data_IF_209088399522
#
_entry.id   IF_209088399522
#
_cell.length_a   1.000
_cell.length_b   1.000
_cell.length_c   1.000
_cell.angle_alpha   90.00
_cell.angle_beta   90.00
_cell.angle_gamma   90.00
#
_symmetry.space_group_name_H-M   'P 1'
#
loop_
_entity.id
_entity.type
_entity.pdbx_description
1 polymer ?
#
# COMPACT_ATOMS: atom_id res chain seq x y z
N UNK A 1 8.05 -18.84 -1.37
CA UNK A 1 6.97 -18.77 -0.39
C UNK A 1 8.11 -17.32 0.51
N UNK A 2 7.74 -16.25 1.13
CA UNK A 2 8.21 -15.38 1.83
C UNK A 2 8.22 -15.95 3.82
N UNK A 3 9.44 -16.12 3.64
CA UNK A 3 9.93 -16.07 5.78
C UNK A 3 8.94 -15.98 6.90
N UNK A 4 8.55 -14.84 6.24
CA UNK A 4 7.72 -13.51 7.14
C UNK A 4 6.70 -13.38 7.10
N UNK A 5 5.63 -14.16 6.66
CA UNK A 5 4.38 -13.64 5.60
C UNK A 5 3.40 -13.56 6.85
N UNK A 6 3.40 -14.19 8.09
CA UNK A 6 2.40 -13.69 8.97
C UNK A 6 2.93 -13.33 10.53
N UNK A 7 4.04 -12.95 10.68
CA UNK A 7 4.70 -12.11 11.75
C UNK A 7 4.55 -10.70 11.91
N UNK A 8 3.98 -10.40 13.14
CA UNK A 8 3.78 -9.11 13.47
C UNK A 8 4.84 -8.25 13.07
N UNK A 9 4.94 -7.00 13.10
CA UNK A 9 6.03 -6.05 12.90
C UNK A 9 7.08 -5.82 13.93
N UNK A 10 6.77 -5.80 15.08
CA UNK A 10 7.64 -6.21 16.15
C UNK A 10 8.50 -7.60 16.77
N UNK A 11 7.96 -8.72 15.51
CA UNK A 11 8.67 -9.71 16.07
C UNK A 11 9.62 -10.14 14.65
N UNK A 12 9.61 -9.39 13.54
CA UNK A 12 10.38 -9.00 12.51
C UNK A 12 11.81 -8.86 12.72
N UNK A 13 13.02 -9.18 11.96
CA UNK A 13 14.30 -8.80 11.93
C UNK A 13 14.65 -7.30 12.02
N UNK A 14 15.67 -7.10 12.88
CA UNK A 14 15.91 -5.41 12.50
C UNK A 14 15.51 -4.69 11.38
N UNK A 15 16.12 -5.66 10.63
CA UNK A 15 16.86 -5.32 9.32
C UNK A 15 15.47 -5.71 8.17
N UNK A 16 14.79 -5.94 8.35
CA UNK A 16 13.02 -6.30 7.60
C UNK A 16 12.29 -4.78 7.92
N UNK A 17 12.12 -4.04 9.09
CA UNK A 17 11.54 -2.91 8.84
C UNK A 17 12.43 -1.68 8.31
N UNK A 18 13.61 -1.60 8.29
CA UNK A 18 14.91 -0.65 7.80
C UNK A 18 14.84 -1.29 5.92
N UNK A 19 14.45 -2.81 5.81
CA UNK A 19 14.34 -2.76 4.40
C UNK A 19 12.63 -2.17 3.33
N UNK A 20 11.72 -2.10 4.73
CA UNK A 20 10.48 -1.10 4.38
C UNK A 20 10.24 -0.20 4.21
N UNK A 21 11.16 0.72 4.81
CA UNK A 21 11.57 2.07 5.15
C UNK A 21 12.10 2.50 3.64
N UNK A 22 13.66 1.71 3.39
CA UNK A 22 14.48 2.31 2.20
C UNK A 22 13.44 1.66 1.06
N UNK A 23 12.55 1.13 0.82
CA UNK A 23 11.71 0.43 -0.10
C UNK A 23 11.24 1.80 -0.15
N UNK A 24 10.20 2.28 0.84
CA UNK A 24 9.78 3.65 0.97
C UNK A 24 10.07 4.51 0.47
N UNK A 25 11.25 5.00 0.64
CA UNK A 25 12.32 5.87 -0.08
C UNK A 25 12.28 5.93 -1.32
N UNK A 26 12.93 4.81 -1.87
CA UNK A 26 13.49 4.08 -3.25
C UNK A 26 12.37 4.77 -4.48
N UNK A 27 10.90 4.25 -3.66
CA UNK A 27 9.52 4.73 -4.41
C UNK A 27 9.56 6.22 -4.20
N UNK A 28 10.01 6.92 -3.98
CA UNK A 28 10.04 8.95 -3.80
C UNK A 28 8.53 8.59 -2.97
N UNK A 29 8.24 7.92 -1.59
CA UNK A 29 7.41 7.99 -0.73
C UNK A 29 7.83 9.15 -0.06
N UNK A 30 8.75 9.76 -0.41
CA UNK A 30 8.68 11.27 1.15
C UNK A 30 9.62 12.09 0.16
N UNK A 31 8.93 12.18 -1.27
CA UNK A 31 9.55 13.50 -2.17
C UNK A 31 8.98 14.83 -2.05
N UNK A 32 9.14 15.69 -1.59
CA UNK A 32 8.21 16.66 -2.09
C UNK A 32 8.16 17.58 -3.45
N UNK A 33 6.72 17.93 -3.53
CA UNK A 33 5.57 17.92 -2.59
C UNK A 33 5.37 16.39 -2.30
N UNK A 34 4.89 15.86 -1.85
CA UNK A 34 4.19 14.78 -1.35
C UNK A 34 3.33 13.79 -2.79
N UNK A 35 3.98 12.66 -2.83
CA UNK A 35 3.26 12.05 -3.93
C UNK A 35 1.98 11.43 -3.33
N UNK A 36 0.87 12.36 -3.11
CA UNK A 36 -0.47 12.05 -2.14
C UNK A 36 -0.97 11.00 -3.16
N UNK A 37 -1.11 10.80 -4.44
CA UNK A 37 -1.27 9.97 -5.71
C UNK A 37 -0.88 8.32 -5.16
N UNK A 38 0.52 8.40 -5.13
CA UNK A 38 1.30 6.97 -5.08
C UNK A 38 0.83 6.93 -3.57
N UNK A 39 1.23 6.71 -2.73
CA UNK A 39 0.19 6.86 -1.29
C UNK A 39 -1.26 6.38 -0.86
N UNK A 40 -2.00 6.93 -1.79
CA UNK A 40 -2.90 7.02 -1.69
C UNK A 40 -3.23 5.54 -2.30
N UNK A 41 -2.79 5.37 -3.78
CA UNK A 41 -3.23 3.70 -3.62
C UNK A 41 -2.61 2.62 -2.55
N UNK A 42 -1.02 3.30 -2.29
CA UNK A 42 -0.80 2.07 -1.56
C UNK A 42 -1.73 1.90 0.10
N UNK A 43 -2.65 2.46 0.00
CA UNK A 43 -3.08 2.74 1.45
C UNK A 43 -4.31 2.00 0.93
N UNK A 44 -4.82 2.43 -0.22
CA UNK A 44 -6.41 1.43 -0.38
C UNK A 44 -5.68 0.02 -0.83
N UNK A 45 -4.53 -0.78 -1.34
CA UNK A 45 -4.10 -1.97 -1.42
C UNK A 45 -3.76 -2.23 0.55
N UNK A 46 -3.33 -1.94 1.11
CA UNK A 46 -3.52 -2.43 2.38
C UNK A 46 -5.01 -2.47 2.98
N UNK A 47 -6.02 -1.50 2.93
CA UNK A 47 -6.97 -1.37 3.66
C UNK A 47 -7.85 -2.45 2.73
N UNK A 48 -7.86 -2.63 1.45
CA UNK A 48 -8.45 -3.78 1.07
C UNK A 48 -7.81 -5.17 1.35
N UNK A 49 -8.27 -5.99 2.47
CA UNK A 49 -7.94 -7.36 2.80
C UNK A 49 -7.38 -7.64 2.11
N UNK A 50 -8.10 -8.23 0.66
CA UNK A 50 -8.39 -9.17 0.05
C UNK A 50 -7.73 -8.60 -1.66
N UNK A 51 -7.08 -9.49 -2.38
CA UNK A 51 -6.79 -9.37 -3.99
C UNK A 51 -7.80 -7.96 -4.76
N UNK A 52 -7.45 -7.19 -5.35
CA UNK A 52 -8.32 -6.17 -5.88
C UNK A 52 -7.55 -6.04 -7.58
N UNK A 53 -8.53 -6.32 -8.54
CA UNK A 53 -8.29 -5.36 -9.49
C UNK A 53 -7.52 -4.13 -9.48
N UNK A 54 -6.55 -3.95 -10.56
CA UNK A 54 -6.06 -2.30 -11.04
C UNK A 54 -7.32 -1.16 -11.13
N UNK A 55 -8.76 -2.00 -11.89
CA UNK A 55 -9.51 -1.02 -12.10
C UNK A 55 -10.25 -0.61 -10.29
N UNK A 56 -10.30 -1.47 -9.57
CA UNK A 56 -10.62 -1.71 -8.15
C UNK A 56 -10.10 -0.81 -7.15
N UNK A 57 -8.70 -0.67 -7.32
CA UNK A 57 -7.96 0.31 -6.89
C UNK A 57 -7.83 1.47 -7.48
N UNK A 58 -7.86 1.84 -8.96
CA UNK A 58 -8.11 3.03 -9.17
C UNK A 58 -9.21 3.87 -8.60
N UNK A 59 -10.74 3.03 -8.52
CA UNK A 59 -12.16 3.50 -8.06
C UNK A 59 -11.35 3.69 -6.66
N UNK A 60 -10.91 2.80 -5.50
CA UNK A 60 -11.07 3.77 -4.12
C UNK A 60 -9.95 4.54 -3.91
N UNK A 61 -8.65 4.74 -4.94
CA UNK A 61 -7.54 5.75 -4.47
C UNK A 61 -8.13 7.30 -5.61
N UNK A 62 -8.78 6.64 -5.97
CA UNK A 62 -9.67 8.56 -6.88
C UNK A 62 -8.53 8.47 -7.82
N UNK A 63 -8.07 7.58 -8.63
CA UNK A 63 -6.74 7.45 -9.25
C UNK A 63 -6.88 7.07 -10.77
N UNK A 64 -6.17 7.36 -11.94
CA UNK A 64 -6.32 6.51 -12.97
C UNK A 64 -5.58 4.99 -12.84
N UNK A 65 -6.08 4.39 -13.92
CA UNK A 65 -5.39 2.77 -13.87
C UNK A 65 -3.76 2.85 -14.30
N UNK A 66 -3.43 4.01 -15.27
CA UNK A 66 -1.79 4.31 -15.41
C UNK A 66 -1.08 4.86 -14.39
N UNK A 67 -1.79 5.64 -13.52
CA UNK A 67 -0.91 5.36 -12.29
C UNK A 67 -0.99 4.55 -11.29
N UNK A 68 -1.75 3.76 -11.61
CA UNK A 68 -1.79 2.39 -10.50
C UNK A 68 -1.20 1.41 -10.74
N UNK A 69 -0.90 1.15 -12.50
CA UNK A 69 0.15 0.34 -12.88
C UNK A 69 1.45 0.51 -12.76
N UNK A 70 2.22 1.58 -12.77
CA UNK A 70 3.38 2.36 -11.94
C UNK A 70 3.43 2.09 -10.77
N UNK A 71 2.64 2.36 -9.99
CA UNK A 71 2.81 1.26 -8.57
C UNK A 71 2.83 0.17 -8.29
N UNK A 72 1.74 -0.68 -8.65
CA UNK A 72 2.05 -1.82 -9.03
C UNK A 72 3.87 -2.30 -9.50
N UNK A 73 4.03 -1.85 -10.60
CA UNK A 73 5.17 -2.48 -11.21
C UNK A 73 6.56 -1.89 -10.12
N UNK A 74 6.30 -0.78 -9.23
CA UNK A 74 7.02 -0.31 -8.61
C UNK A 74 7.13 -0.68 -7.22
N UNK A 75 6.20 -1.63 -6.60
CA UNK A 75 5.82 -2.70 -5.42
C UNK A 75 6.06 -4.02 -6.00
N UNK A 76 6.06 -3.99 -7.09
CA UNK A 76 5.66 -6.12 -7.76
C UNK A 76 6.93 -7.36 -6.49
N UNK A 77 7.81 -6.67 -6.02
CA UNK A 77 8.75 -7.32 -5.42
C UNK A 77 8.05 -7.75 -3.68
N UNK A 78 6.87 -6.80 -3.77
CA UNK A 78 6.12 -6.94 -2.28
C UNK A 78 4.70 -7.48 -2.51
N UNK A 79 4.10 -8.02 -3.79
CA UNK A 79 2.99 -7.69 -4.14
C UNK A 79 2.62 -9.73 -4.72
N UNK A 80 1.60 -10.60 -4.07
CA UNK A 80 1.33 -11.14 -4.82
C UNK A 80 0.08 -11.06 -5.94
N UNK A 81 0.26 -11.17 -6.88
CA UNK A 81 0.04 -11.31 -8.32
C UNK A 81 -0.94 -12.35 -8.94
N UNK A 82 -2.38 -12.63 -8.90
CA UNK A 82 -3.18 -13.67 -8.97
C UNK A 82 -3.64 -13.89 -10.60
N UNK A 83 -2.83 -14.46 -11.33
CA UNK A 83 -2.98 -14.45 -12.93
C UNK A 83 -4.57 -15.38 -12.90
N UNK A 84 -5.09 -15.79 -11.81
CA UNK A 84 -6.37 -16.76 -12.00
C UNK A 84 -7.56 -15.93 -12.31
N UNK A 85 -7.40 -14.41 -12.36
CA UNK A 85 -8.29 -13.54 -12.00
C UNK A 85 -8.30 -13.31 -13.81
N UNK A 86 -9.28 -12.93 -14.48
CA UNK A 86 -8.99 -11.69 -15.68
C UNK A 86 -9.70 -10.25 -15.49
N UNK A 87 -9.68 -9.25 -14.96
CA UNK A 87 -8.04 -8.97 -15.21
C UNK A 87 -7.30 -9.39 -13.47
N UNK A 88 -5.99 -9.44 -13.71
CA UNK A 88 -4.89 -10.18 -12.47
C UNK A 88 -5.38 -9.40 -11.36
N UNK A 89 -5.46 -9.66 -9.86
CA UNK A 89 -5.61 -8.77 -8.73
C UNK A 89 -4.34 -9.13 -8.36
N UNK A 90 -4.32 -8.02 -7.40
CA UNK A 90 -2.98 -7.95 -6.62
C UNK A 90 -3.48 -7.42 -5.30
N UNK A 91 -2.62 -7.96 -4.25
CA UNK A 91 -2.61 -8.08 -2.56
C UNK A 91 -1.05 -7.99 -2.09
N UNK A 92 -0.56 -7.08 -1.29
CA UNK A 92 0.18 -7.04 -0.03
C UNK A 92 -0.13 -8.91 0.45
N UNK A 93 1.20 -9.48 0.09
CA UNK A 93 1.08 -10.27 0.80
C UNK A 93 1.89 -10.73 2.33
N UNK A 94 2.58 -9.59 2.68
CA UNK A 94 3.05 -9.44 3.81
C UNK A 94 2.16 -8.84 5.05
N UNK A 95 1.42 -9.18 6.07
CA UNK A 95 0.55 -8.63 7.20
C UNK A 95 1.69 -7.61 7.89
N UNK A 96 2.82 -8.16 8.32
CA UNK A 96 3.57 -6.73 8.92
C UNK A 96 3.61 -5.45 7.78
N UNK A 97 3.79 -5.78 6.74
CA UNK A 97 3.92 -4.39 5.77
C UNK A 97 2.80 -3.31 6.03
N UNK A 98 0.93 -4.28 6.24
CA UNK A 98 0.10 -3.32 7.16
C UNK A 98 0.63 -3.02 7.94
N UNK A 99 1.35 -3.20 8.92
CA UNK A 99 1.60 -2.69 10.18
C UNK A 99 2.46 -1.43 10.35
N UNK A 100 3.45 -2.02 9.02
CA UNK A 100 4.69 -1.05 8.92
C UNK A 100 4.13 0.54 8.14
N UNK A 101 2.71 0.74 7.42
CA UNK A 101 2.21 1.52 7.05
C UNK A 101 1.21 2.30 8.02
N UNK A 102 0.66 1.71 9.20
CA UNK A 102 -0.20 2.14 10.44
C UNK A 102 0.88 2.58 11.50
N UNK A 103 2.29 2.35 11.43
CA UNK A 103 2.92 2.57 12.25
C UNK A 103 3.19 4.48 12.25
N UNK A 104 2.35 5.29 12.73
CA UNK A 104 2.68 6.34 12.80
C UNK A 104 3.80 7.70 12.58
N UNK A 105 4.65 6.52 13.95
CA UNK A 105 6.07 7.36 13.60
C UNK A 105 7.14 7.43 12.40
N UNK A 106 7.35 6.30 11.50
CA UNK A 106 8.20 6.20 10.53
C UNK A 106 7.59 7.46 9.78
N UNK A 107 6.51 7.49 9.54
CA UNK A 107 5.25 7.82 8.28
C UNK A 107 5.23 9.87 8.47
N UNK A 108 5.29 9.90 9.57
CA UNK A 108 5.33 11.58 10.36
C UNK A 108 6.81 11.73 10.33
N UNK A 109 7.93 10.69 10.43
CA UNK A 109 9.18 11.57 10.43
C UNK A 109 9.26 11.95 8.99
N UNK A 110 8.58 11.85 8.19
CA UNK A 110 9.05 11.64 6.53
C UNK A 110 8.06 13.44 6.12
N UNK A 111 7.52 13.44 7.57
CA UNK A 111 6.75 15.34 7.08
C UNK A 111 5.56 14.70 6.41
N UNK A 112 4.89 13.77 6.30
CA UNK A 112 3.64 13.44 5.86
C UNK A 112 2.28 13.21 6.72
N UNK A 113 1.28 14.49 6.68
CA UNK A 113 0.06 13.69 7.09
C UNK A 113 -0.47 12.90 6.88
N UNK A 114 -0.51 11.70 6.97
CA UNK A 114 -1.11 10.37 6.77
C UNK A 114 -1.95 10.41 7.12
N UNK A 115 -2.93 10.89 8.45
CA UNK A 115 -4.32 10.49 9.12
C UNK A 115 -5.05 10.99 8.46
N UNK A 116 -4.90 11.79 7.61
CA UNK A 116 -5.78 12.45 6.55
C UNK A 116 -5.94 11.82 5.48
N UNK A 117 -4.95 11.38 4.86
CA UNK A 117 -5.26 10.31 3.75
C UNK A 117 -5.77 8.99 4.32
N UNK A 118 -5.31 8.64 5.24
CA UNK A 118 -5.63 6.86 5.67
C UNK A 118 -7.38 7.80 6.08
N UNK A 119 -7.40 8.55 6.33
CA UNK A 119 -9.07 8.84 6.70
C UNK A 119 -9.99 8.79 5.25
N UNK A 120 -9.15 9.42 4.06
CA UNK A 120 -10.12 10.04 2.97
C UNK A 120 -10.20 8.52 2.38
N UNK A 121 -9.59 7.53 2.39
CA UNK A 121 -9.28 6.24 1.55
C UNK A 121 -10.47 5.20 2.60
N UNK A 122 -10.19 5.82 3.69
CA UNK A 122 -11.43 4.95 4.81
C UNK A 122 -12.84 5.20 4.40
N UNK A 123 -12.83 6.45 3.80
CA UNK A 123 -14.05 7.15 3.57
C UNK A 123 -14.44 6.49 1.77
N UNK A 124 -13.63 6.24 1.34
CA UNK A 124 -13.77 6.46 -0.27
C UNK A 124 -14.33 5.04 -0.20
N UNK A 125 -13.71 3.74 0.56
CA UNK A 125 -14.13 2.49 0.63
C UNK A 125 -15.48 2.24 1.17
N UNK A 126 -15.79 3.28 2.37
CA UNK A 126 -17.22 2.80 2.92
C UNK A 126 -18.28 3.31 1.88
N UNK A 127 -17.85 4.28 1.13
CA UNK A 127 -18.82 4.64 0.12
C UNK A 127 -19.14 4.16 -0.95
N UNK A 128 -17.97 3.60 -1.55
CA UNK A 128 -18.10 2.25 -2.81
C UNK A 128 -18.68 1.40 -2.02
N UNK A 129 -19.11 0.88 -0.77
CA UNK A 129 -19.79 -0.30 -0.13
C UNK A 129 -20.73 -0.59 -0.18
N UNK A 130 -21.39 0.89 -0.29
CA UNK A 130 -23.09 1.26 0.21
C UNK A 130 -23.09 1.31 -1.59
N UNK A 131 -23.14 1.39 -2.59
CA UNK A 131 -23.65 1.26 -3.38
C UNK A 131 -23.74 -0.58 -3.93
#
# INVERSE_FOLDING_TARGET
EGFYNDKPLDELPVGLQGYYENHWQLMGMTTKPLPRNKIKIVYVMCALRGAASREVIAKYSKQNELTVQEVLEGWAQFLQKQESYQPPRYRFYHESFRDFLHRRDIVQAAGVNLPDISAEVADNITEGLQL
#
